data_IF_029299814196
#
_entry.id   IF_029299814196
#
_cell.length_a   1.000
_cell.length_b   1.000
_cell.length_c   1.000
_cell.angle_alpha   90.00
_cell.angle_beta   90.00
_cell.angle_gamma   90.00
#
_symmetry.space_group_name_H-M   'P 1'
#
loop_
_entity.id
_entity.type
_entity.pdbx_description
1 polymer ?
#
# COMPACT_ATOMS: atom_id res chain seq x y z
N UNK A 1 -22.91 -29.48 -32.32
CA UNK A 1 -22.63 -28.03 -31.62
C UNK A 1 -21.82 -27.75 -30.04
N UNK A 2 -20.65 -27.49 -30.30
CA UNK A 2 -19.95 -28.43 -28.57
C UNK A 2 -19.80 -27.06 -27.60
N UNK A 3 -20.37 -27.46 -26.87
CA UNK A 3 -20.47 -26.84 -25.42
C UNK A 3 -19.31 -27.36 -24.70
N UNK A 4 -18.11 -26.66 -24.67
CA UNK A 4 -16.89 -27.02 -24.37
C UNK A 4 -16.97 -26.10 -22.97
N UNK A 5 -17.68 -26.85 -22.14
CA UNK A 5 -17.63 -26.57 -20.16
C UNK A 5 -15.72 -25.58 -20.10
N UNK A 6 -16.13 -24.60 -20.05
CA UNK A 6 -14.76 -23.49 -19.63
C UNK A 6 -14.42 -24.47 -18.48
N UNK A 7 -12.99 -25.06 -18.43
CA UNK A 7 -12.44 -25.56 -17.19
C UNK A 7 -12.50 -24.25 -15.89
N UNK A 8 -13.17 -24.55 -14.75
CA UNK A 8 -12.96 -23.41 -13.69
C UNK A 8 -11.91 -23.36 -13.29
N UNK A 9 -10.90 -22.25 -13.59
CA UNK A 9 -10.11 -21.86 -12.82
C UNK A 9 -10.21 -20.89 -11.84
N UNK A 10 -9.67 -21.11 -10.09
CA UNK A 10 -9.78 -19.80 -9.84
C UNK A 10 -8.67 -19.00 -9.73
N UNK A 11 -9.33 -17.66 -9.82
CA UNK A 11 -8.53 -16.68 -9.63
C UNK A 11 -7.42 -16.15 -8.72
N UNK A 12 -5.87 -16.37 -8.79
CA UNK A 12 -5.21 -16.57 -7.77
C UNK A 12 -4.92 -15.11 -7.51
N UNK A 13 -5.05 -14.33 -6.25
CA UNK A 13 -4.48 -13.05 -5.59
C UNK A 13 -3.16 -13.03 -5.00
N UNK A 14 -2.49 -12.38 -5.53
CA UNK A 14 -0.90 -12.21 -4.54
C UNK A 14 -1.14 -10.86 -4.32
N UNK A 15 -0.43 -10.78 -3.17
CA UNK A 15 -0.50 -9.08 -2.45
C UNK A 15 1.14 -9.57 -2.45
N UNK A 16 1.71 -8.17 -2.92
CA UNK A 16 2.79 -7.49 -3.14
C UNK A 16 3.01 -6.13 -1.90
N UNK A 17 4.16 -6.28 -1.71
CA UNK A 17 4.30 -4.88 -1.08
C UNK A 17 5.71 -4.05 -2.28
N UNK A 18 5.51 -2.70 -2.97
CA UNK A 18 6.80 -2.34 -3.87
C UNK A 18 6.82 -0.94 -3.85
N UNK A 19 7.80 -0.66 -3.75
CA UNK A 19 8.46 0.52 -3.55
C UNK A 19 8.22 1.64 -4.87
N UNK A 20 7.18 2.27 -4.87
CA UNK A 20 6.51 3.74 -5.88
C UNK A 20 7.71 3.60 -6.75
N UNK A 21 7.83 3.87 -8.25
CA UNK A 21 8.63 4.07 -9.45
C UNK A 21 10.06 3.03 -9.24
N UNK A 22 10.11 1.96 -8.22
CA UNK A 22 11.19 1.11 -7.57
C UNK A 22 10.93 -0.20 -8.68
N UNK A 23 10.27 -0.90 -8.67
CA UNK A 23 9.81 -1.85 -9.26
C UNK A 23 10.43 -3.00 -9.67
N UNK A 24 11.56 -3.56 -9.67
CA UNK A 24 12.12 -4.41 -10.75
C UNK A 24 11.96 -6.02 -10.00
N UNK A 25 12.34 -6.76 -11.17
CA UNK A 25 12.29 -8.17 -11.04
C UNK A 25 12.73 -9.18 -10.16
N UNK A 26 13.36 -8.44 -9.17
CA UNK A 26 14.17 -8.56 -8.01
C UNK A 26 13.78 -9.16 -7.06
N UNK A 27 14.02 -9.37 -5.97
CA UNK A 27 13.18 -10.43 -4.36
C UNK A 27 12.89 -9.56 -3.54
N UNK A 28 11.14 -9.08 -4.31
CA UNK A 28 10.06 -9.37 -4.00
C UNK A 28 9.26 -9.72 -4.50
N UNK A 29 9.74 -9.30 -5.79
CA UNK A 29 8.26 -9.33 -7.00
C UNK A 29 8.40 -10.38 -7.96
N UNK A 30 9.77 -10.67 -8.17
CA UNK A 30 10.12 -12.04 -9.57
C UNK A 30 9.66 -13.11 -8.63
N UNK A 31 9.89 -14.01 -7.61
CA UNK A 31 9.80 -14.88 -7.06
C UNK A 31 7.90 -15.10 -6.96
N UNK A 32 7.21 -14.02 -6.33
CA UNK A 32 5.96 -13.89 -5.82
C UNK A 32 5.32 -14.05 -7.08
N UNK A 33 5.53 -13.39 -8.22
CA UNK A 33 5.15 -13.50 -9.54
C UNK A 33 4.70 -14.58 -10.22
N UNK A 34 6.38 -14.67 -10.67
CA UNK A 34 7.54 -15.63 -11.87
C UNK A 34 6.21 -17.04 -11.44
N UNK A 35 6.21 -17.35 -10.14
CA UNK A 35 5.86 -18.25 -9.50
C UNK A 35 4.49 -19.34 -10.01
N UNK A 36 3.90 -17.53 -10.20
CA UNK A 36 2.51 -17.62 -10.65
C UNK A 36 2.22 -18.09 -12.48
N UNK A 37 3.43 -17.49 -13.03
CA UNK A 37 3.78 -17.80 -14.87
C UNK A 37 3.17 -16.08 -14.96
N UNK A 38 2.98 -15.31 -14.09
CA UNK A 38 2.64 -13.84 -14.76
C UNK A 38 4.58 -13.56 -15.52
N UNK A 39 4.14 -12.42 -16.45
CA UNK A 39 5.14 -11.88 -16.63
C UNK A 39 5.69 -10.73 -15.80
N UNK A 40 6.41 -11.00 -15.40
CA UNK A 40 6.93 -9.90 -13.52
C UNK A 40 7.44 -8.68 -14.45
N UNK A 41 8.51 -8.69 -15.65
CA UNK A 41 8.83 -7.50 -16.65
C UNK A 41 7.45 -6.71 -16.75
N UNK A 42 6.56 -7.05 -17.41
CA UNK A 42 5.45 -6.03 -18.08
C UNK A 42 4.83 -5.25 -16.74
N UNK A 43 4.76 -6.15 -15.64
CA UNK A 43 4.51 -5.60 -14.43
C UNK A 43 4.85 -4.55 -13.85
N UNK A 44 6.32 -4.63 -14.13
CA UNK A 44 7.49 -3.75 -13.38
C UNK A 44 7.31 -2.10 -14.03
N UNK A 45 7.53 -2.70 -15.32
CA UNK A 45 7.06 -1.33 -16.52
C UNK A 45 5.99 -0.58 -16.28
N UNK A 46 4.86 -1.66 -16.46
CA UNK A 46 3.13 -0.60 -15.90
C UNK A 46 3.27 0.07 -14.57
N UNK A 47 3.94 -0.84 -13.51
CA UNK A 47 3.41 -0.39 -12.13
C UNK A 47 4.59 1.19 -12.20
N UNK A 48 5.87 1.23 -12.71
CA UNK A 48 6.41 2.02 -12.86
C UNK A 48 5.72 3.15 -13.56
N UNK A 49 5.13 3.28 -14.38
CA UNK A 49 5.07 3.91 -15.20
C UNK A 49 3.23 4.49 -14.02
N UNK A 50 2.32 3.67 -13.65
CA UNK A 50 1.47 4.15 -13.17
C UNK A 50 1.84 4.78 -11.74
N UNK A 51 3.10 4.70 -11.15
CA UNK A 51 3.80 5.25 -9.93
C UNK A 51 4.61 6.33 -9.71
N UNK A 52 5.26 7.14 -11.19
CA UNK A 52 5.79 7.86 -11.41
C UNK A 52 4.87 9.48 -10.72
N UNK A 53 3.96 9.44 -10.54
CA UNK A 53 3.56 11.00 -9.38
C UNK A 53 3.65 10.88 -7.90
N UNK A 54 4.35 9.56 -7.66
CA UNK A 54 4.08 9.11 -6.15
C UNK A 54 6.16 9.15 -5.59
N UNK A 55 5.95 9.58 -5.00
CA UNK A 55 7.12 9.61 -4.37
C UNK A 55 7.79 9.00 -4.49
N UNK A 56 9.13 8.26 -5.17
CA UNK A 56 9.94 7.40 -5.15
C UNK A 56 10.15 6.52 -3.77
N UNK A 57 10.13 5.13 -3.82
CA UNK A 57 10.37 4.47 -2.93
C UNK A 57 9.06 4.44 -1.43
N UNK A 58 8.01 5.11 -1.64
CA UNK A 58 6.99 4.67 -0.86
C UNK A 58 6.38 3.73 -1.16
N UNK A 59 5.99 2.84 -0.05
CA UNK A 59 5.61 1.39 -0.13
C UNK A 59 4.01 1.21 -0.49
N UNK A 60 4.01 0.65 -1.63
CA UNK A 60 2.86 0.82 -2.09
C UNK A 60 2.32 -0.56 -2.28
N UNK A 61 1.28 -1.00 -1.13
CA UNK A 61 0.24 -2.37 -1.75
C UNK A 61 0.04 -2.45 -3.07
N UNK A 62 0.07 -3.62 -3.32
CA UNK A 62 -0.39 -4.15 -4.80
C UNK A 62 -1.32 -5.19 -4.94
N UNK A 63 -2.67 -5.78 -5.07
CA UNK A 63 -3.05 -6.52 -5.14
C UNK A 63 -3.16 -6.74 -6.72
N UNK A 64 -2.45 -8.05 -7.06
CA UNK A 64 -2.46 -8.93 -8.44
C UNK A 64 -3.22 -9.82 -8.35
N UNK A 65 -4.53 -10.17 -9.44
CA UNK A 65 -5.38 -10.91 -9.18
C UNK A 65 -4.89 -11.19 -10.83
N UNK A 66 -4.50 -13.18 -10.86
CA UNK A 66 -3.84 -14.22 -12.00
C UNK A 66 -5.39 -14.85 -12.24
N UNK A 67 -5.19 -14.57 -13.99
CA UNK A 67 -6.48 -15.51 -14.32
C UNK A 67 -6.28 -16.71 -14.78
N UNK A 68 -6.65 -17.65 -14.80
CA UNK A 68 -5.98 -19.15 -15.35
C UNK A 68 -5.45 -19.39 -16.90
N UNK A 69 -5.80 -18.14 -17.63
CA UNK A 69 -5.05 -17.82 -18.80
C UNK A 69 -4.03 -17.60 -18.89
N UNK A 70 -3.27 -16.93 -17.51
CA UNK A 70 -1.91 -16.54 -17.24
C UNK A 70 -1.55 -15.02 -17.56
N UNK A 71 -3.51 -14.45 -17.96
CA UNK A 71 -3.10 -12.83 -17.90
C UNK A 71 -3.12 -12.69 -16.20
N UNK A 72 -2.85 -11.18 -16.19
CA UNK A 72 -3.10 -10.61 -14.84
C UNK A 72 -3.81 -9.23 -14.58
N UNK A 73 -4.58 -8.70 -13.71
CA UNK A 73 -4.73 -7.58 -13.37
C UNK A 73 -4.36 -6.99 -12.22
N UNK A 74 -3.52 -5.95 -11.81
CA UNK A 74 -3.36 -5.38 -10.80
C UNK A 74 -4.07 -3.69 -10.28
N UNK A 75 -4.30 -3.75 -8.91
CA UNK A 75 -4.69 -2.69 -7.85
C UNK A 75 -3.41 -2.29 -7.88
N UNK A 76 -3.22 -0.91 -7.76
CA UNK A 76 -2.44 -0.44 -6.74
C UNK A 76 -3.20 0.21 -5.50
N UNK A 77 -3.24 0.08 -4.49
CA UNK A 77 -3.19 0.51 -4.14
C UNK A 77 -2.55 2.05 -3.12
N UNK A 78 -3.20 2.70 -2.30
CA UNK A 78 -2.50 3.83 -1.35
C UNK A 78 -1.82 3.63 -0.56
N UNK A 79 -0.78 4.15 0.24
CA UNK A 79 0.92 3.70 0.98
C UNK A 79 0.10 3.27 2.20
N UNK A 80 0.62 2.85 3.01
CA UNK A 80 0.29 2.45 4.37
C UNK A 80 -0.02 3.38 5.26
N UNK A 81 -0.99 3.27 5.90
CA UNK A 81 -1.46 4.58 6.65
C UNK A 81 -0.72 4.80 8.05
N UNK A 82 0.16 4.02 8.20
CA UNK A 82 1.11 3.89 9.43
C UNK A 82 2.40 4.23 8.79
N UNK A 83 3.16 4.20 7.18
CA UNK A 83 4.08 4.83 6.32
C UNK A 83 3.85 6.51 6.19
N UNK A 84 2.76 6.59 5.98
CA UNK A 84 2.34 7.70 5.61
C UNK A 84 2.39 8.81 7.52
N UNK A 85 1.75 8.43 8.16
CA UNK A 85 1.87 8.88 9.64
C UNK A 85 3.54 9.04 10.13
N UNK A 86 4.03 7.58 9.60
CA UNK A 86 5.36 8.26 10.28
C UNK A 86 6.29 9.21 9.66
N UNK A 87 6.06 9.36 8.22
CA UNK A 87 6.60 9.91 7.30
C UNK A 87 5.96 11.60 7.64
N UNK A 88 5.01 11.91 8.01
CA UNK A 88 4.37 13.20 8.56
C UNK A 88 4.70 13.35 9.80
N UNK A 89 5.12 12.40 10.94
CA UNK A 89 5.74 12.95 12.10
C UNK A 89 7.75 12.66 11.96
N UNK A 90 7.87 12.91 10.65
CA UNK A 90 8.97 13.38 11.11
C UNK A 90 10.34 12.47 11.57
N UNK A 91 9.67 10.81 11.65
CA UNK A 91 10.26 9.79 12.66
C UNK A 91 11.63 9.77 11.91
N UNK A 92 12.45 9.38 12.91
CA UNK A 92 14.22 9.29 12.72
C UNK A 92 13.89 7.70 11.97
N UNK A 93 14.77 7.56 10.94
CA UNK A 93 14.90 6.29 10.04
C UNK A 93 16.25 5.11 11.06
N UNK A 94 15.62 4.31 11.18
CA UNK A 94 15.89 3.17 12.38
C UNK A 94 17.24 2.72 11.47
N UNK A 95 18.15 1.25 12.31
CA UNK A 95 18.95 0.76 11.86
C UNK A 95 18.48 0.07 10.29
N UNK A 96 17.77 -0.02 10.05
CA UNK A 96 17.29 -0.64 8.41
C UNK A 96 16.86 0.30 7.64
N UNK A 97 16.49 1.64 7.34
CA UNK A 97 16.40 2.62 6.81
C UNK A 97 15.23 2.93 6.60
N UNK A 98 14.25 2.20 7.98
CA UNK A 98 12.67 2.33 7.75
C UNK A 98 12.41 2.96 9.07
N UNK A 99 11.43 4.08 9.21
CA UNK A 99 11.00 4.56 10.10
C UNK A 99 10.48 3.56 10.81
N UNK A 100 10.09 3.89 12.20
CA UNK A 100 9.75 2.64 13.48
C UNK A 100 9.07 3.63 14.28
N UNK A 101 7.46 2.84 14.35
CA UNK A 101 6.74 3.43 15.61
C UNK A 101 7.19 2.95 17.11
N UNK A 102 6.58 3.31 18.00
CA UNK A 102 6.58 2.92 19.48
C UNK A 102 7.01 1.99 19.26
N UNK A 103 7.96 1.46 21.02
CA UNK A 103 7.52 -0.06 20.82
C UNK A 103 6.51 -0.54 22.29
N UNK A 104 6.22 0.07 22.51
CA UNK A 104 4.95 0.35 23.61
C UNK A 104 4.28 1.91 23.57
N UNK A 105 3.24 1.62 22.81
CA UNK A 105 2.13 1.91 22.38
C UNK A 105 1.19 2.49 23.40
N UNK A 106 1.33 3.78 23.74
CA UNK A 106 0.27 4.22 24.96
C UNK A 106 1.45 4.49 25.69
N UNK A 107 2.49 3.85 26.50
CA UNK A 107 3.10 4.83 27.40
C UNK A 107 4.13 5.85 26.47
N UNK A 108 4.66 5.36 25.37
CA UNK A 108 5.64 5.60 24.74
C UNK A 108 5.13 6.67 23.57
N UNK A 109 5.69 7.91 23.30
CA UNK A 109 5.14 8.23 22.03
C UNK A 109 6.49 8.83 21.26
N UNK A 110 6.44 8.53 20.00
CA UNK A 110 7.40 8.55 19.32
C UNK A 110 7.60 9.97 18.83
N UNK A 111 6.56 10.35 18.46
CA UNK A 111 6.25 11.73 17.25
C UNK A 111 4.97 12.32 17.36
N UNK A 112 4.74 13.65 16.89
CA UNK A 112 3.60 14.51 16.89
C UNK A 112 3.02 14.87 15.36
N UNK A 113 1.69 14.50 15.15
CA UNK A 113 1.17 14.60 13.91
C UNK A 113 -0.06 15.81 13.72
N UNK A 114 -0.07 17.00 13.45
CA UNK A 114 -1.37 17.92 13.43
C UNK A 114 -2.64 17.39 12.79
N UNK A 115 -3.68 18.13 13.19
CA UNK A 115 -4.94 17.53 12.28
C UNK A 115 -4.94 17.93 10.91
N UNK A 116 -4.26 18.77 10.45
CA UNK A 116 -3.72 19.05 9.19
C UNK A 116 -3.60 17.83 7.98
N UNK A 117 -2.17 17.47 8.72
CA UNK A 117 -1.41 16.16 8.46
C UNK A 117 -2.21 15.25 8.10
N UNK A 118 -3.17 14.88 8.92
CA UNK A 118 -4.45 13.78 9.12
C UNK A 118 -5.47 13.94 8.47
N UNK A 119 -6.07 15.26 7.89
CA UNK A 119 -6.87 15.44 6.84
C UNK A 119 -6.56 15.29 5.65
N UNK A 120 -4.95 15.52 5.18
CA UNK A 120 -4.38 15.52 3.83
C UNK A 120 -4.20 13.86 3.61
N UNK A 121 -3.54 12.80 4.74
CA UNK A 121 -3.47 11.63 4.77
C UNK A 121 -5.17 11.04 4.87
N UNK A 122 -5.83 11.60 5.25
CA UNK A 122 -7.10 10.98 4.91
C UNK A 122 -7.93 11.39 3.27
N UNK A 123 -8.05 12.56 2.53
CA UNK A 123 -8.05 12.66 1.58
C UNK A 123 -7.11 11.90 0.63
N UNK A 124 -6.03 11.60 0.44
CA UNK A 124 -5.23 10.44 -0.23
C UNK A 124 -5.79 9.25 -0.14
N UNK A 125 -5.53 8.75 1.05
CA UNK A 125 -6.80 7.50 1.10
C UNK A 125 -8.57 7.29 0.45
N UNK A 126 -8.75 8.71 0.76
CA UNK A 126 -10.24 8.91 0.02
C UNK A 126 -10.03 9.04 -1.67
N UNK A 127 -9.40 9.00 -2.18
CA UNK A 127 -9.16 8.51 -3.67
C UNK A 127 -9.49 6.83 -3.85
N UNK A 128 -8.69 6.26 -3.48
CA UNK A 128 -9.49 5.13 -3.86
C UNK A 128 -10.54 4.74 -3.44
N UNK A 129 -11.24 3.70 -4.77
CA UNK A 129 -12.41 3.93 -5.42
C UNK A 129 -13.59 2.95 -4.16
N UNK A 130 -12.62 2.15 -3.64
CA UNK A 130 -12.65 1.60 -2.37
C UNK A 130 -13.59 2.24 -0.91
N UNK A 131 -12.65 2.91 -0.82
CA UNK A 131 -12.97 4.20 0.01
C UNK A 131 -13.66 5.22 0.04
N UNK A 132 -13.87 5.47 -1.29
CA UNK A 132 -14.45 6.90 -1.74
C UNK A 132 -15.92 7.26 -1.45
N UNK A 133 -16.85 6.07 -0.95
CA UNK A 133 -17.96 6.10 -0.37
C UNK A 133 -17.95 6.25 1.21
N UNK A 134 -17.17 6.30 1.80
CA UNK A 134 -16.88 6.88 3.09
C UNK A 134 -16.46 8.05 3.11
N UNK A 135 -17.28 8.57 4.84
CA UNK A 135 -17.13 9.92 5.12
C UNK A 135 -16.30 10.40 5.20
N UNK A 136 -15.71 11.65 5.38
CA UNK A 136 -14.23 12.08 5.24
C UNK A 136 -13.77 12.23 6.63
N UNK A 137 -15.00 12.83 7.71
CA UNK A 137 -14.52 12.47 9.19
C UNK A 137 -14.37 11.12 9.32
N UNK A 138 -14.97 10.22 9.16
CA UNK A 138 -14.80 8.69 9.35
C UNK A 138 -13.15 8.03 9.48
N UNK A 139 -13.34 8.82 8.03
CA UNK A 139 -11.41 8.69 7.68
C UNK A 139 -10.36 9.02 8.41
N UNK A 140 -10.85 10.62 8.98
CA UNK A 140 -9.60 11.01 9.44
C UNK A 140 -9.96 10.33 11.36
N UNK A 141 -11.07 9.90 11.52
CA UNK A 141 -11.30 8.90 12.91
C UNK A 141 -10.35 7.99 13.06
N UNK A 142 -10.61 7.50 11.92
CA UNK A 142 -9.78 5.94 11.95
C UNK A 142 -8.44 5.99 11.66
N UNK A 143 -8.08 7.18 10.79
CA UNK A 143 -6.32 7.59 11.00
C UNK A 143 -6.00 8.11 12.34
N UNK A 144 -6.30 8.66 12.99
CA UNK A 144 -6.50 9.03 14.08
C UNK A 144 -6.07 8.05 15.02
N UNK A 145 -6.83 6.89 15.08
CA UNK A 145 -6.79 5.37 15.89
C UNK A 145 -5.51 5.16 15.66
N UNK A 146 -5.43 4.95 14.17
CA UNK A 146 -3.87 4.32 13.57
C UNK A 146 -2.90 5.19 14.18
N UNK A 147 -2.80 6.72 14.39
CA UNK A 147 -1.69 7.09 15.03
C UNK A 147 -1.53 6.88 16.48
N UNK A 148 -2.79 6.41 17.32
CA UNK A 148 -2.17 6.09 18.41
C UNK A 148 -1.97 4.74 18.65
N UNK A 149 -2.39 3.73 17.58
CA UNK A 149 -1.67 2.78 17.90
C UNK A 149 -0.48 2.34 17.84
N UNK A 150 0.59 3.38 16.60
CA UNK A 150 1.87 3.50 16.33
C UNK A 150 2.66 4.41 17.74
N UNK A 151 1.83 4.88 18.39
CA UNK A 151 2.89 5.86 18.99
C UNK A 151 2.88 7.20 18.79
N UNK A 152 2.04 7.57 18.07
CA UNK A 152 2.35 9.02 17.52
C UNK A 152 0.71 9.82 18.00
N UNK A 153 1.24 11.29 18.70
CA UNK A 153 0.22 11.85 19.69
C UNK A 153 -0.43 12.91 18.15
N UNK A 154 -1.52 13.21 18.48
CA UNK A 154 -2.55 13.91 17.13
C UNK A 154 -2.44 14.88 18.29
N UNK A 155 -2.48 16.24 17.58
CA UNK A 155 -1.94 17.26 17.99
C UNK A 155 -3.16 18.68 16.98
N UNK A 156 -3.94 19.09 18.23
CA UNK A 156 -5.11 20.17 17.57
C UNK A 156 -4.57 21.15 16.19
#
# INVERSE_FOLDING_TARGET
MSKKRAAGGVDQVVKILVGAGQASPSPPVGPALGSKGVKSMDFCKEFNARTQHIIAGTPTPVRVTVRPDRTFHFEIRTPQTSWLLMNAAELPLGKKGQRRGASNPGKETVGTVSLKHIYEIAKIKQSELRLSGLALEGLCRAVIWQAKSIGIAVVP
#
